data_IF_934483852174
#
_entry.id   IF_934483852174
#
_cell.length_a   1.000
_cell.length_b   1.000
_cell.length_c   1.000
_cell.angle_alpha   90.00
_cell.angle_beta   90.00
_cell.angle_gamma   90.00
#
_symmetry.space_group_name_H-M   'P 1'
#
loop_
_entity.id
_entity.type
_entity.pdbx_description
1 polymer ?
#
# COMPACT_ATOMS: atom_id res chain seq x y z
N UNK A 1 2.25 -17.35 -0.32
CA UNK A 1 2.48 -16.87 -1.19
C UNK A 1 3.93 -16.91 -1.58
N UNK A 2 4.92 -16.60 -3.22
CA UNK A 2 6.29 -16.20 -3.20
C UNK A 2 6.60 -15.41 -4.03
N UNK A 3 8.27 -15.24 -4.22
CA UNK A 3 8.37 -14.10 -4.90
C UNK A 3 7.81 -13.83 -6.40
N UNK A 4 7.42 -14.87 -7.11
CA UNK A 4 7.15 -15.10 -8.60
C UNK A 4 5.35 -14.48 -8.41
N UNK A 5 5.02 -15.11 -7.47
CA UNK A 5 3.60 -14.89 -6.85
C UNK A 5 3.04 -13.24 -6.66
N UNK A 6 4.10 -12.67 -5.76
CA UNK A 6 4.32 -11.34 -5.84
C UNK A 6 4.28 -10.67 -6.99
N UNK A 7 5.13 -10.85 -7.70
CA UNK A 7 5.32 -10.16 -9.02
C UNK A 7 4.45 -10.65 -9.86
N UNK A 8 3.41 -11.56 -10.36
CA UNK A 8 2.01 -11.58 -10.73
C UNK A 8 1.18 -10.58 -10.15
N UNK A 9 0.83 -10.76 -8.84
CA UNK A 9 -0.17 -9.59 -8.44
C UNK A 9 0.14 -8.35 -8.18
N UNK A 10 1.20 -7.82 -8.35
CA UNK A 10 2.21 -6.26 -8.75
C UNK A 10 1.79 -6.16 -9.94
N UNK A 11 2.17 -6.98 -11.24
CA UNK A 11 1.81 -6.76 -12.20
C UNK A 11 0.36 -6.78 -12.81
N UNK A 12 -0.62 -7.65 -12.43
CA UNK A 12 -1.96 -7.15 -12.64
C UNK A 12 -2.19 -5.92 -11.82
N UNK A 13 -1.98 -5.42 -11.11
CA UNK A 13 -2.22 -4.13 -10.09
C UNK A 13 -1.46 -3.37 -10.82
N UNK A 14 -0.39 -2.92 -12.04
CA UNK A 14 0.06 -1.58 -11.95
C UNK A 14 -0.44 -0.49 -12.35
N UNK A 15 -2.11 -0.73 -13.05
CA UNK A 15 -2.93 0.49 -12.83
C UNK A 15 -3.29 1.07 -11.68
N UNK A 16 -2.94 0.39 -10.50
CA UNK A 16 -3.91 0.71 -9.01
C UNK A 16 -2.60 1.91 -8.55
N UNK A 17 -2.66 3.14 -8.55
CA UNK A 17 -1.89 4.34 -7.61
C UNK A 17 -0.88 3.87 -6.75
N UNK A 18 -1.06 3.47 -5.84
CA UNK A 18 -0.38 3.16 -4.53
C UNK A 18 1.03 1.80 -5.09
N UNK A 19 0.37 0.90 -5.88
CA UNK A 19 1.09 -0.23 -6.91
C UNK A 19 2.61 0.79 -7.61
N UNK A 20 1.48 2.05 -8.76
CA UNK A 20 2.84 2.88 -9.12
C UNK A 20 3.44 3.66 -8.65
N UNK A 21 2.80 3.83 -6.94
CA UNK A 21 3.86 4.27 -6.08
C UNK A 21 5.24 3.68 -5.56
N UNK A 22 4.80 2.13 -5.67
CA UNK A 22 5.55 1.18 -5.05
C UNK A 22 6.74 0.50 -6.28
N UNK A 23 6.68 0.83 -7.50
CA UNK A 23 7.46 0.41 -8.50
C UNK A 23 8.00 1.61 -8.62
N UNK A 24 7.65 2.67 -8.56
CA UNK A 24 8.30 3.97 -8.96
C UNK A 24 9.07 4.47 -7.89
N UNK A 25 9.38 4.07 -6.90
CA UNK A 25 8.95 5.00 -5.37
C UNK A 25 10.34 5.80 -5.41
N UNK A 26 11.38 5.92 -6.12
CA UNK A 26 12.63 6.75 -6.03
C UNK A 26 11.94 7.94 -6.77
N UNK A 27 10.78 8.12 -7.68
CA UNK A 27 10.53 9.59 -8.02
C UNK A 27 9.09 9.79 -7.12
N UNK A 28 9.20 9.53 -6.33
CA UNK A 28 7.89 9.74 -5.30
C UNK A 28 8.41 10.30 -3.87
N UNK A 29 7.67 11.68 -3.20
CA UNK A 29 8.11 12.48 -2.31
C UNK A 29 8.33 11.27 -1.04
N UNK A 30 9.20 11.16 0.30
CA UNK A 30 9.22 10.53 1.57
C UNK A 30 8.48 11.10 2.51
N UNK A 31 8.14 10.63 3.54
CA UNK A 31 7.56 10.92 4.47
C UNK A 31 8.98 10.49 5.81
N UNK A 32 9.44 11.65 6.84
CA UNK A 32 10.56 11.25 7.66
C UNK A 32 9.72 11.36 8.76
N UNK A 33 9.81 9.82 9.46
CA UNK A 33 9.37 9.09 10.44
C UNK A 33 9.96 10.46 11.41
N UNK A 34 9.02 10.26 12.73
CA UNK A 34 9.69 10.74 13.99
C UNK A 34 11.30 9.53 14.86
N UNK A 35 11.10 8.61 14.19
CA UNK A 35 12.34 7.49 14.69
C UNK A 35 13.34 7.50 13.83
N UNK A 36 13.11 8.78 12.65
CA UNK A 36 14.58 9.32 12.04
C UNK A 36 14.37 8.11 10.57
N UNK A 37 13.25 7.28 10.25
CA UNK A 37 13.20 6.24 9.12
C UNK A 37 12.56 6.99 7.93
N UNK A 38 12.98 6.82 6.85
CA UNK A 38 11.87 7.53 5.55
C UNK A 38 10.75 6.56 5.10
N UNK A 39 9.31 6.90 5.51
CA UNK A 39 8.48 6.00 4.85
C UNK A 39 7.85 6.93 3.29
N UNK A 40 8.18 6.15 2.08
CA UNK A 40 7.50 6.50 0.88
C UNK A 40 5.98 5.83 0.51
N UNK A 41 6.11 4.55 1.20
CA UNK A 41 4.73 4.23 1.28
C UNK A 41 4.68 3.49 2.78
N UNK A 42 3.17 3.39 3.18
CA UNK A 42 2.84 1.92 3.86
C UNK A 42 1.61 1.51 3.81
N UNK A 43 1.48 0.45 4.12
CA UNK A 43 0.22 -0.37 3.73
C UNK A 43 -0.38 -0.83 4.90
N UNK A 44 -1.90 -1.40 4.78
CA UNK A 44 -2.75 -1.73 6.02
C UNK A 44 -3.98 -2.81 4.76
N UNK A 45 -4.10 -3.85 5.29
CA UNK A 45 -4.97 -4.71 5.16
C UNK A 45 -6.60 -4.44 6.01
N UNK A 46 -7.24 -4.70 5.55
CA UNK A 46 -9.19 -4.98 6.04
C UNK A 46 -9.85 -5.41 5.35
N UNK A 47 -10.80 -6.18 6.32
CA UNK A 47 -12.45 -7.01 5.45
C UNK A 47 -13.59 -5.89 4.92
N UNK A 48 -13.85 -6.25 3.62
CA UNK A 48 -14.69 -5.26 2.96
C UNK A 48 -15.80 -6.77 2.86
N UNK A 49 -16.90 -7.20 3.25
CA UNK A 49 -17.82 -7.93 3.25
C UNK A 49 -17.15 -9.66 3.29
N UNK A 50 -17.03 -10.09 2.47
CA UNK A 50 -16.71 -11.45 1.66
C UNK A 50 -14.80 -11.79 1.36
N UNK A 51 -14.82 -10.33 1.20
CA UNK A 51 -13.03 -9.89 0.59
C UNK A 51 -12.45 -9.11 1.20
N UNK A 52 -11.28 -9.21 1.31
CA UNK A 52 -9.93 -8.78 2.00
C UNK A 52 -8.67 -7.74 1.05
N UNK A 53 -9.00 -6.77 1.97
CA UNK A 53 -8.65 -5.72 1.13
C UNK A 53 -7.14 -5.28 1.44
N UNK A 54 -6.18 -4.55 0.23
CA UNK A 54 -4.78 -4.09 1.07
C UNK A 54 -4.83 -2.82 0.78
N UNK A 55 -4.32 -1.84 1.21
CA UNK A 55 -4.96 -0.04 0.46
C UNK A 55 -3.49 0.55 1.63
N UNK A 56 -3.21 1.45 0.67
CA UNK A 56 -2.25 2.74 1.51
C UNK A 56 -2.93 3.21 2.64
N UNK A 57 -1.99 3.47 3.87
CA UNK A 57 -2.23 4.45 4.76
C UNK A 57 -1.29 5.89 4.62
N UNK A 58 -0.43 5.77 3.30
CA UNK A 58 0.10 6.94 3.19
C UNK A 58 -0.50 6.89 1.74
N UNK A 59 -0.95 8.51 1.61
CA UNK A 59 -1.42 8.76 0.19
C UNK A 59 -0.78 10.33 -0.42
N UNK A 60 -0.80 10.67 -1.65
CA UNK A 60 -0.51 12.03 -1.89
C UNK A 60 -1.79 12.86 -2.24
N UNK A 61 -1.99 13.41 -1.12
CA UNK A 61 -2.89 14.19 -1.31
C UNK A 61 -2.65 16.14 -1.42
N UNK A 62 -3.51 16.12 -2.61
CA UNK A 62 -2.99 17.89 -3.35
C UNK A 62 -1.64 18.07 -3.49
N UNK A 63 -0.76 16.84 -4.05
CA UNK A 63 0.71 16.43 -4.47
C UNK A 63 1.04 16.74 -3.17
N UNK A 64 0.76 16.64 -1.47
CA UNK A 64 1.83 15.95 -0.33
C UNK A 64 1.70 14.55 -0.02
N UNK A 65 2.37 14.18 0.05
CA UNK A 65 2.35 12.75 0.94
C UNK A 65 1.89 13.35 2.87
N UNK A 66 0.50 12.31 2.10
CA UNK A 66 -0.15 12.83 4.00
C UNK A 66 -0.34 11.11 4.85
N UNK A 67 -0.32 10.76 5.60
CA UNK A 67 -0.22 9.99 6.62
C UNK A 67 -1.61 10.19 6.94
N UNK A 68 -2.41 9.36 6.32
CA UNK A 68 -4.14 9.27 6.50
C UNK A 68 -4.34 9.07 7.87
N UNK A 69 -4.36 8.53 8.82
CA UNK A 69 -4.19 7.88 10.07
C UNK A 69 -3.80 9.32 11.04
N UNK A 70 -2.73 9.84 10.71
CA UNK A 70 -2.38 11.08 11.15
C UNK A 70 -3.25 12.38 10.68
N UNK A 71 -3.92 12.25 9.75
CA UNK A 71 -4.46 13.35 9.62
C UNK A 71 -6.12 12.95 9.82
N UNK A 72 -6.50 12.18 10.68
CA UNK A 72 -7.82 11.54 11.14
C UNK A 72 -8.83 11.04 10.06
N UNK A 73 -8.12 10.86 8.64
CA UNK A 73 -8.88 10.38 7.84
C UNK A 73 -8.58 8.55 7.33
N UNK A 74 -9.60 7.87 7.51
CA UNK A 74 -9.96 6.71 7.75
C UNK A 74 -9.06 6.45 6.21
N UNK A 75 -8.09 5.25 5.95
CA UNK A 75 -7.24 5.27 4.93
C UNK A 75 -8.32 3.93 4.29
N UNK A 76 -9.01 3.07 4.70
CA UNK A 76 -9.78 1.89 4.27
C UNK A 76 -11.24 2.85 3.20
N UNK A 77 -11.77 3.41 3.71
CA UNK A 77 -12.82 4.17 3.52
C UNK A 77 -12.18 5.28 2.31
N UNK A 78 -11.00 5.84 2.28
CA UNK A 78 -10.88 6.43 0.86
C UNK A 78 -9.93 5.35 0.07
N UNK A 79 -9.50 4.57 0.35
CA UNK A 79 -9.22 3.42 -0.79
C UNK A 79 -10.50 3.09 -1.20
N UNK A 80 -11.40 2.99 -0.94
CA UNK A 80 -12.62 2.38 -1.57
C UNK A 80 -13.41 3.38 -2.49
N UNK A 81 -13.36 4.79 -1.90
CA UNK A 81 -14.14 5.86 -2.56
C UNK A 81 -12.27 6.20 -4.10
N UNK A 82 -10.96 6.25 -3.72
CA UNK A 82 -10.45 5.84 -5.01
C UNK A 82 -10.57 4.84 -5.84
N UNK A 83 -10.67 3.93 -5.30
CA UNK A 83 -10.24 2.52 -5.61
C UNK A 83 -8.52 2.56 -5.81
N UNK A 84 -8.18 2.52 -4.64
CA UNK A 84 -6.54 2.42 -4.72
C UNK A 84 -6.60 1.29 -3.52
N UNK A 85 -6.77 0.23 -4.02
CA UNK A 85 -6.90 -0.97 -3.68
C UNK A 85 -6.70 -2.39 -3.91
N UNK A 86 -5.94 -3.58 -3.70
CA UNK A 86 -5.75 -4.96 -4.28
C UNK A 86 -7.06 -5.56 -3.27
N UNK A 87 -7.92 -6.71 -4.16
CA UNK A 87 -8.44 -7.53 -3.37
C UNK A 87 -8.04 -8.52 -3.42
N UNK A 88 -7.98 -9.72 -2.30
CA UNK A 88 -7.61 -10.96 -1.80
C UNK A 88 -8.74 -11.70 -1.47
N UNK A 89 -9.00 -13.11 -1.59
CA UNK A 89 -9.96 -13.78 -1.50
C UNK A 89 -9.64 -14.89 0.15
N UNK A 90 -8.28 -14.28 0.73
CA UNK A 90 -7.83 -14.70 2.51
C UNK A 90 -7.32 -13.61 2.96
N UNK A 91 -7.42 -13.76 4.26
CA UNK A 91 -6.85 -13.09 5.10
C UNK A 91 -5.74 -13.26 5.03
N UNK A 92 -4.83 -14.01 5.33
CA UNK A 92 -3.76 -14.76 5.06
C UNK A 92 -2.93 -13.98 3.69
N UNK A 93 -3.73 -14.10 2.43
CA UNK A 93 -2.95 -13.69 1.42
C UNK A 93 -3.00 -11.90 1.49
N UNK A 94 -3.46 -11.04 2.24
CA UNK A 94 -3.61 -9.73 2.40
C UNK A 94 -2.81 -9.81 3.53
N UNK A 95 -2.69 -10.09 4.35
CA UNK A 95 -1.69 -10.35 5.73
C UNK A 95 -0.42 -9.97 5.12
N UNK A 96 -0.06 -11.49 4.24
CA UNK A 96 1.49 -11.77 4.25
C UNK A 96 1.83 -10.90 3.10
N UNK A 97 1.14 -10.07 2.56
CA UNK A 97 1.29 -9.10 0.85
C UNK A 97 1.88 -7.89 1.56
N UNK A 98 0.83 -7.57 2.93
CA UNK A 98 0.98 -6.07 3.45
C UNK A 98 2.65 -6.16 4.82
N UNK A 99 2.90 -7.47 4.75
CA UNK A 99 4.33 -7.80 5.70
C UNK A 99 5.72 -8.28 4.82
N UNK A 100 5.49 -8.82 3.40
CA UNK A 100 6.66 -8.67 2.73
C UNK A 100 6.61 -8.52 2.17
N UNK A 101 6.32 -7.29 0.92
CA UNK A 101 6.24 -6.57 -0.13
C UNK A 101 7.52 -5.63 -0.07
N UNK A 102 7.95 -5.27 1.10
CA UNK A 102 9.01 -4.34 1.18
C UNK A 102 10.58 -5.06 0.98
N UNK A 103 10.59 -6.95 1.42
CA UNK A 103 11.77 -7.53 1.16
C UNK A 103 11.94 -7.98 -0.57
N UNK A 104 10.91 -7.50 -1.10
CA UNK A 104 10.93 -8.11 -2.35
C UNK A 104 11.03 -6.52 -3.71
N UNK A 105 10.51 -5.54 -2.99
CA UNK A 105 11.21 -4.32 -3.54
C UNK A 105 12.36 -3.34 -3.33
N UNK A 106 13.05 -4.07 -2.18
CA UNK A 106 14.27 -3.26 -1.88
C UNK A 106 14.28 -2.26 -0.75
N UNK A 107 12.54 -2.09 0.00
CA UNK A 107 12.54 -1.08 0.96
C UNK A 107 12.79 -1.66 2.75
N UNK A 108 14.38 -1.61 2.18
CA UNK A 108 14.77 -2.20 4.08
C UNK A 108 15.09 -0.67 4.46
#
# INVERSE_FOLDING_TARGET
MGQQELSEIIQGNQNIPFIQRLINRYIYPVINNPEGTQSSHKMMWGQVNDKYIVFPSIELVNGKLTDMLKAGIDPMEQALQNKNFIEFDSPNEAEWFTKNYKKYFGVE
#
